data_IF_751982352404
#
_entry.id   IF_751982352404
#
_cell.length_a   1.000
_cell.length_b   1.000
_cell.length_c   1.000
_cell.angle_alpha   90.00
_cell.angle_beta   90.00
_cell.angle_gamma   90.00
#
_symmetry.space_group_name_H-M   'P 1'
#
loop_
_entity.id
_entity.type
_entity.pdbx_description
1 polymer ?
#
# COMPACT_ATOMS: atom_id res chain seq x y z
N UNK A 1 22.67 29.15 4.12
CA UNK A 1 21.88 27.69 3.93
C UNK A 1 20.97 27.63 5.20
N UNK A 2 19.60 26.95 5.24
CA UNK A 2 18.81 26.91 6.25
C UNK A 2 19.29 25.65 6.99
N UNK A 3 19.59 25.50 8.20
CA UNK A 3 19.95 24.38 9.04
C UNK A 3 19.26 23.33 8.84
N UNK A 4 17.58 23.80 8.86
CA UNK A 4 16.99 22.56 8.24
C UNK A 4 17.06 21.36 6.91
N UNK A 5 17.94 22.58 5.81
CA UNK A 5 17.99 21.70 5.03
C UNK A 5 19.57 20.93 4.93
N UNK A 6 20.22 20.99 5.59
CA UNK A 6 21.31 19.62 5.51
C UNK A 6 20.96 18.52 5.71
N UNK A 7 20.00 17.84 6.20
CA UNK A 7 19.75 16.96 6.53
C UNK A 7 18.76 16.16 5.43
N UNK A 8 18.09 17.02 5.23
CA UNK A 8 17.76 16.82 3.39
C UNK A 8 18.28 16.31 2.00
N UNK A 9 19.21 17.92 2.03
CA UNK A 9 20.71 17.40 1.60
C UNK A 9 21.39 16.06 1.51
N UNK A 10 21.48 15.85 2.82
CA UNK A 10 22.14 14.77 3.25
C UNK A 10 21.37 13.13 2.72
N UNK A 11 20.19 13.40 2.62
CA UNK A 11 19.56 12.16 2.81
C UNK A 11 19.02 12.11 1.25
N UNK A 12 19.20 13.04 0.51
CA UNK A 12 19.00 13.16 -1.02
C UNK A 12 20.20 12.63 -1.67
N UNK A 13 21.54 13.20 -1.42
CA UNK A 13 22.83 12.51 -1.94
C UNK A 13 22.82 11.09 -1.55
N UNK A 14 22.50 10.62 -0.39
CA UNK A 14 22.16 8.89 -0.30
C UNK A 14 21.47 8.44 -1.26
N UNK A 15 20.69 8.51 -1.14
CA UNK A 15 19.43 8.13 -1.60
C UNK A 15 19.64 8.23 -3.76
N UNK A 16 20.80 8.58 -3.98
CA UNK A 16 20.30 9.74 -5.42
C UNK A 16 20.65 8.01 -6.14
N UNK A 17 21.06 7.20 -6.08
CA UNK A 17 21.24 6.00 -7.41
C UNK A 17 19.33 5.71 -7.17
N UNK A 18 19.02 5.33 -5.97
CA UNK A 18 17.70 5.19 -6.32
C UNK A 18 16.50 6.12 -7.07
N UNK A 19 16.97 7.15 -6.88
CA UNK A 19 16.60 8.53 -7.85
C UNK A 19 16.95 8.22 -8.95
N UNK A 20 17.71 8.26 -9.74
CA UNK A 20 18.01 7.76 -10.71
C UNK A 20 17.13 6.87 -11.86
N UNK A 21 17.01 6.03 -10.53
CA UNK A 21 16.02 3.77 -11.23
C UNK A 21 14.86 4.81 -11.15
N UNK A 22 14.18 5.76 -10.29
CA UNK A 22 12.89 5.75 -10.57
C UNK A 22 12.46 7.00 -12.10
N UNK A 23 13.74 7.32 -12.82
CA UNK A 23 13.96 7.95 -14.09
C UNK A 23 13.68 6.82 -15.07
N UNK A 24 14.48 5.79 -14.58
CA UNK A 24 15.09 4.54 -15.79
C UNK A 24 13.74 3.35 -15.93
N UNK A 25 13.01 3.36 -14.68
CA UNK A 25 11.69 2.50 -14.59
C UNK A 25 10.55 3.39 -14.52
N UNK A 26 10.10 3.75 -15.49
CA UNK A 26 9.03 4.70 -15.63
C UNK A 26 7.69 4.28 -15.38
N UNK A 27 7.57 2.88 -15.81
CA UNK A 27 6.20 1.90 -15.30
C UNK A 27 6.00 1.72 -14.04
N UNK A 28 7.11 2.17 -12.92
CA UNK A 28 7.22 1.84 -12.03
C UNK A 28 6.54 3.08 -11.12
N UNK A 29 5.33 3.19 -10.64
CA UNK A 29 4.51 4.24 -9.89
C UNK A 29 4.38 4.22 -8.30
N UNK A 30 4.49 5.20 -7.70
CA UNK A 30 4.03 4.72 -5.81
C UNK A 30 2.31 4.73 -5.96
N UNK A 31 1.80 4.65 -6.83
CA UNK A 31 0.29 4.75 -6.65
C UNK A 31 -0.19 3.75 -6.09
N UNK A 32 0.20 2.63 -6.29
CA UNK A 32 -0.66 1.19 -5.41
C UNK A 32 0.19 1.14 -4.30
N UNK A 33 1.00 2.07 -4.07
CA UNK A 33 1.66 1.56 -2.51
C UNK A 33 1.03 2.77 -1.95
N UNK A 34 1.01 4.00 -2.06
CA UNK A 34 0.05 4.89 -1.71
C UNK A 34 -1.58 4.55 -1.57
N UNK A 35 -2.39 3.99 -1.86
CA UNK A 35 -2.94 3.13 -2.36
C UNK A 35 -2.95 2.09 -0.71
N UNK A 36 -2.64 1.66 -0.94
CA UNK A 36 -2.04 0.68 -0.12
C UNK A 36 -1.97 1.33 1.60
N UNK A 37 -1.51 2.10 1.24
CA UNK A 37 -1.11 3.08 2.58
C UNK A 37 -2.40 3.62 3.26
N UNK A 38 -3.31 4.01 2.31
CA UNK A 38 -4.22 5.68 2.60
C UNK A 38 -5.23 4.20 3.31
N UNK A 39 -5.31 3.24 2.32
CA UNK A 39 -6.66 1.80 3.18
C UNK A 39 -6.24 1.61 4.28
N UNK A 40 -4.88 1.37 4.74
CA UNK A 40 -4.31 0.81 6.00
C UNK A 40 -5.04 2.13 7.36
N UNK A 41 -4.48 3.46 6.64
CA UNK A 41 -4.93 4.59 7.60
C UNK A 41 -6.30 4.65 7.49
N UNK A 42 -6.94 4.43 6.58
CA UNK A 42 -8.56 4.35 6.90
C UNK A 42 -8.96 3.60 7.94
N UNK A 43 -8.49 1.86 7.75
CA UNK A 43 -8.68 0.90 8.23
C UNK A 43 -8.24 1.41 9.72
N UNK A 44 -7.36 1.95 10.21
CA UNK A 44 -7.40 2.06 11.49
C UNK A 44 -8.37 3.78 12.28
N UNK A 45 -8.42 4.71 11.10
CA UNK A 45 -9.44 5.64 11.58
C UNK A 45 -10.50 5.68 11.65
N UNK A 46 -11.35 3.97 11.26
CA UNK A 46 -12.90 3.73 11.38
C UNK A 46 -12.67 3.14 12.42
N UNK A 47 -11.47 2.49 13.06
CA UNK A 47 -11.84 1.81 14.00
C UNK A 47 -11.32 1.96 15.54
N UNK A 48 -11.47 3.49 15.27
CA UNK A 48 -11.21 4.29 16.43
C UNK A 48 -9.03 3.57 16.96
N UNK A 49 -8.62 3.21 16.26
CA UNK A 49 -7.03 2.33 16.61
C UNK A 49 -7.75 0.88 16.57
N UNK A 50 -6.33 0.23 16.67
CA UNK A 50 -6.41 -1.23 17.24
C UNK A 50 -4.99 -0.81 18.62
N UNK A 51 -5.93 -1.87 19.34
CA UNK A 51 -5.13 -2.37 20.84
C UNK A 51 -4.11 -3.23 20.62
N UNK A 52 -4.46 -4.25 19.83
CA UNK A 52 -3.54 -5.65 19.31
C UNK A 52 -3.69 -4.71 17.77
N UNK A 53 -1.92 -4.95 17.72
CA UNK A 53 -1.51 -5.30 16.13
C UNK A 53 -2.10 -6.11 15.63
N UNK A 54 -2.10 -7.63 15.90
CA UNK A 54 -2.53 -8.81 15.11
C UNK A 54 -4.02 -8.86 14.67
N UNK A 55 -4.83 -7.80 15.10
CA UNK A 55 -6.26 -7.26 15.09
C UNK A 55 -6.29 -6.19 14.12
N UNK A 56 -5.11 -5.79 13.59
CA UNK A 56 -5.42 -4.48 12.74
C UNK A 56 -4.45 -5.79 11.60
N UNK A 57 -3.50 -6.29 11.77
CA UNK A 57 -2.94 -6.99 10.51
C UNK A 57 -4.35 -7.51 9.81
N UNK A 58 -4.88 -8.66 10.81
CA UNK A 58 -5.89 -9.32 10.29
C UNK A 58 -7.21 -8.29 9.88
N UNK A 59 -7.72 -7.41 9.95
CA UNK A 59 -8.18 -6.36 9.67
C UNK A 59 -7.88 -6.03 8.05
N UNK A 60 -6.58 -5.87 8.05
CA UNK A 60 -5.73 -5.46 6.88
C UNK A 60 -6.39 -6.27 6.02
N UNK A 61 -5.85 -7.49 6.16
CA UNK A 61 -5.80 -8.89 5.33
C UNK A 61 -7.34 -9.29 4.95
N UNK A 62 -8.40 -9.03 5.27
CA UNK A 62 -9.41 -9.42 4.72
C UNK A 62 -10.48 -8.42 4.55
N UNK A 63 -9.92 -7.34 4.54
CA UNK A 63 -10.58 -6.17 4.01
C UNK A 63 -9.84 -5.28 2.38
N UNK A 64 -8.74 -6.25 2.27
CA UNK A 64 -7.67 -6.01 1.28
C UNK A 64 -8.10 -7.38 0.06
N UNK A 65 -9.08 -8.22 0.73
CA UNK A 65 -9.46 -9.67 -0.28
C UNK A 65 -8.06 -10.10 -0.51
N UNK A 66 -6.80 -9.64 0.23
CA UNK A 66 -5.28 -10.92 0.16
C UNK A 66 -5.76 -12.01 0.27
N UNK A 67 -7.14 -12.60 1.39
CA UNK A 67 -7.22 -13.81 0.97
C UNK A 67 -8.45 -14.19 0.09
N UNK A 68 -8.08 -14.42 -0.70
CA UNK A 68 -8.90 -15.35 -1.99
C UNK A 68 -9.31 -16.77 -1.19
N UNK A 69 -10.11 -16.67 -0.57
CA UNK A 69 -10.65 -18.35 -1.05
C UNK A 69 -11.09 -19.06 -2.59
N UNK A 70 -9.97 -19.90 -2.62
CA UNK A 70 -10.29 -20.53 -3.67
C UNK A 70 -10.95 -21.34 -4.13
N UNK A 71 -12.42 -20.97 -3.43
CA UNK A 71 -13.92 -21.57 -4.08
C UNK A 71 -15.10 -21.14 -4.19
N UNK A 72 -14.89 -20.12 -4.75
CA UNK A 72 -15.74 -19.46 -5.62
C UNK A 72 -15.68 -18.98 -7.37
N UNK A 73 -15.46 -19.92 -8.19
CA UNK A 73 -15.30 -19.79 -9.32
C UNK A 73 -16.08 -20.72 -10.52
N UNK A 74 -17.34 -21.19 -9.25
CA UNK A 74 -18.47 -21.77 -10.52
C UNK A 74 -19.91 -21.04 -9.99
N UNK A 75 -20.29 -19.79 -10.01
CA UNK A 75 -21.55 -19.85 -10.85
C UNK A 75 -21.29 -19.30 -12.15
N UNK A 76 -21.77 -20.70 -12.79
CA UNK A 76 -21.97 -21.30 -14.24
C UNK A 76 -23.34 -20.41 -14.68
N UNK A 77 -23.15 -19.92 -15.61
CA UNK A 77 -24.22 -18.76 -16.10
C UNK A 77 -25.32 -20.18 -16.46
N UNK A 78 -26.92 -19.69 -15.85
CA UNK A 78 -27.85 -20.80 -15.90
C UNK A 78 -28.28 -20.01 -17.67
N UNK A 79 -28.02 -20.39 -18.88
CA UNK A 79 -28.14 -20.11 -20.05
C UNK A 79 -29.47 -20.10 -19.83
N UNK A 80 -30.71 -19.32 -19.69
CA UNK A 80 -32.01 -19.37 -19.93
C UNK A 80 -31.87 -18.26 -21.92
N UNK A 81 -32.30 -20.29 -22.24
CA UNK A 81 -32.79 -19.77 -23.39
C UNK A 81 -33.54 -21.34 -23.96
#
# INVERSE_FOLDING_TARGET
>A
MCPKLRPVIRTLRRLAAFIENTMTYSNLTNGPLEGINNKIKLIKRVSFGYRNYDNLRNRIIITSRLFASTTKKEIKQLKVA
#
